data_IF_094017023034
#
_entry.id   IF_094017023034
#
_cell.length_a   1.000
_cell.length_b   1.000
_cell.length_c   1.000
_cell.angle_alpha   90.00
_cell.angle_beta   90.00
_cell.angle_gamma   90.00
#
_symmetry.space_group_name_H-M   'P 1'
#
loop_
_entity.id
_entity.type
_entity.pdbx_description
1 polymer ?
#
# COMPACT_ATOMS: atom_id res chain seq x y z
N UNK A 1 1.27 14.60 -33.59
CA UNK A 1 1.85 14.61 -32.27
C UNK A 1 2.34 15.40 -31.76
N UNK A 2 1.35 15.47 -29.70
CA UNK A 2 2.03 16.20 -28.95
C UNK A 2 3.51 16.87 -28.84
N UNK A 3 3.80 18.32 -28.98
CA UNK A 3 5.15 18.62 -28.74
C UNK A 3 4.92 19.18 -27.25
N UNK A 4 6.63 18.70 -26.60
CA UNK A 4 7.05 19.73 -25.49
C UNK A 4 7.02 21.02 -25.75
N UNK A 5 7.28 21.85 -24.36
CA UNK A 5 7.84 23.28 -24.58
C UNK A 5 8.74 23.60 -25.57
N UNK A 6 9.83 22.63 -25.67
CA UNK A 6 10.78 23.13 -26.84
C UNK A 6 10.33 22.92 -27.91
N UNK A 7 9.11 22.03 -28.61
CA UNK A 7 8.69 22.01 -29.86
C UNK A 7 8.94 20.53 -30.38
N UNK A 8 9.53 19.53 -29.15
CA UNK A 8 10.10 18.10 -29.82
C UNK A 8 8.77 17.27 -29.95
N UNK A 9 8.67 16.51 -30.68
CA UNK A 9 7.59 15.65 -30.92
C UNK A 9 7.66 14.51 -30.09
N UNK A 10 6.48 14.02 -28.72
CA UNK A 10 6.61 12.70 -27.95
C UNK A 10 5.60 11.88 -28.33
N UNK A 11 5.67 10.75 -27.98
CA UNK A 11 5.21 9.56 -27.87
C UNK A 11 3.87 9.74 -26.74
N UNK A 12 2.86 9.67 -27.49
CA UNK A 12 1.49 9.61 -26.49
C UNK A 12 1.02 7.87 -25.84
N UNK A 13 1.35 7.81 -24.49
CA UNK A 13 0.78 6.29 -24.52
C UNK A 13 -0.59 6.65 -24.25
N UNK A 14 -1.24 5.06 -25.02
CA UNK A 14 -2.92 5.58 -25.03
C UNK A 14 -2.84 5.39 -23.08
N UNK A 15 -3.78 6.11 -22.88
CA UNK A 15 -4.68 5.83 -21.05
C UNK A 15 -5.60 4.30 -21.00
N UNK A 16 -5.14 3.86 -20.30
CA UNK A 16 -5.51 2.28 -20.10
C UNK A 16 -6.95 2.52 -19.84
N UNK A 17 -7.75 1.61 -20.51
CA UNK A 17 -9.45 1.53 -20.61
C UNK A 17 -9.84 1.57 -18.82
N UNK A 18 -11.18 2.35 -18.67
CA UNK A 18 -11.72 1.98 -17.66
C UNK A 18 -12.07 0.71 -17.07
N UNK A 19 -11.99 0.80 -16.10
CA UNK A 19 -12.39 -0.59 -15.47
C UNK A 19 -14.11 -0.70 -14.90
N UNK A 20 -14.72 -2.50 -16.14
CA UNK A 20 -15.75 -2.11 -15.41
C UNK A 20 -16.07 -2.85 -14.29
N UNK A 21 -14.89 -3.74 -13.40
CA UNK A 21 -14.71 -4.04 -11.71
C UNK A 21 -13.55 -3.74 -11.11
N UNK A 22 -13.25 -3.97 -10.09
CA UNK A 22 -12.42 -3.41 -9.33
C UNK A 22 -12.28 -4.44 -8.11
N UNK A 23 -10.77 -5.09 -7.71
CA UNK A 23 -10.35 -6.16 -7.42
C UNK A 23 -10.06 -7.32 -8.18
N UNK A 24 -9.24 -8.54 -7.83
CA UNK A 24 -8.36 -8.58 -6.59
C UNK A 24 -7.30 -7.86 -6.61
N UNK A 25 -6.98 -7.21 -5.85
CA UNK A 25 -5.75 -6.04 -5.79
C UNK A 25 -4.49 -6.14 -6.45
N UNK A 26 -3.77 -6.48 -6.62
CA UNK A 26 -2.19 -6.15 -7.03
C UNK A 26 -1.51 -5.32 -5.86
N UNK A 27 -0.75 -6.10 -5.22
CA UNK A 27 0.53 -5.65 -4.35
C UNK A 27 1.43 -5.07 -5.22
N UNK A 28 1.90 -4.19 -4.51
CA UNK A 28 3.47 -3.60 -4.96
C UNK A 28 3.91 -3.10 -3.44
N UNK A 29 5.34 -3.51 -3.66
CA UNK A 29 6.03 -3.09 -2.03
C UNK A 29 6.89 -2.15 -2.44
N UNK A 30 7.28 -0.92 -2.36
CA UNK A 30 8.31 0.01 -2.01
C UNK A 30 9.42 -0.09 -1.41
N UNK A 31 10.10 -1.11 -1.56
CA UNK A 31 11.28 -1.36 -0.43
C UNK A 31 12.77 -0.82 -1.44
N UNK A 32 13.74 -0.40 0.16
CA UNK A 32 15.70 0.03 -0.36
C UNK A 32 15.46 0.36 1.27
N UNK A 33 16.61 -0.24 1.37
CA UNK A 33 17.81 0.22 2.97
C UNK A 33 18.15 1.45 3.04
N UNK A 34 18.15 1.76 1.67
CA UNK A 34 18.78 3.54 1.81
C UNK A 34 17.39 4.17 2.23
N UNK A 35 17.85 4.98 3.33
CA UNK A 35 16.95 6.47 3.18
C UNK A 35 16.62 7.31 2.18
N UNK A 36 15.59 8.15 1.61
CA UNK A 36 15.42 9.52 1.64
C UNK A 36 16.25 8.79 -0.50
N UNK A 37 15.49 8.16 -0.57
CA UNK A 37 15.50 7.26 -2.25
C UNK A 37 14.72 7.80 -3.05
N UNK A 38 13.27 8.42 -2.36
CA UNK A 38 12.01 8.50 -2.78
C UNK A 38 10.74 7.87 -2.77
N UNK A 39 11.52 6.32 -1.84
CA UNK A 39 9.80 5.11 -1.67
C UNK A 39 8.66 5.95 -1.63
N UNK A 40 8.74 6.74 -0.46
CA UNK A 40 7.56 7.69 -0.46
C UNK A 40 6.59 8.29 -1.43
N UNK A 41 7.76 9.02 -1.89
CA UNK A 41 7.13 10.24 -2.82
C UNK A 41 6.58 9.09 -4.00
N UNK A 42 7.08 8.15 -4.67
CA UNK A 42 7.16 6.98 -5.72
C UNK A 42 5.70 6.71 -5.21
N UNK A 43 5.57 6.09 -3.97
CA UNK A 43 4.76 5.33 -3.35
C UNK A 43 3.28 6.62 -3.90
N UNK A 44 3.10 7.69 -2.97
CA UNK A 44 2.22 8.92 -3.52
C UNK A 44 1.67 9.32 -5.25
N UNK A 45 2.92 9.21 -5.63
CA UNK A 45 2.84 10.04 -6.89
C UNK A 45 2.58 8.60 -7.92
N UNK A 46 2.78 7.33 -7.67
CA UNK A 46 2.36 6.13 -8.34
C UNK A 46 0.93 6.18 -8.28
N UNK A 47 0.20 5.72 -7.14
CA UNK A 47 -1.63 6.48 -6.35
C UNK A 47 -1.87 7.19 -6.95
N UNK A 48 -1.77 8.73 -6.77
CA UNK A 48 -2.37 9.92 -7.69
C UNK A 48 -2.26 9.36 -8.89
N UNK A 49 -1.40 8.94 -10.20
CA UNK A 49 -1.22 8.36 -11.37
C UNK A 49 -2.22 7.64 -11.53
N UNK A 50 -2.41 6.26 -10.71
CA UNK A 50 -3.47 5.33 -10.83
C UNK A 50 -4.65 5.88 -11.02
N UNK A 51 -5.23 6.83 -9.88
CA UNK A 51 -6.04 7.07 -9.58
C UNK A 51 -7.11 7.89 -10.37
N UNK A 52 -6.14 8.50 -10.78
CA UNK A 52 -6.68 9.51 -12.13
C UNK A 52 -6.58 8.71 -13.25
N UNK A 53 -7.04 7.04 -13.39
CA UNK A 53 -7.53 6.35 -14.65
C UNK A 53 -8.25 5.42 -13.57
N UNK A 54 -8.80 6.04 -12.81
CA UNK A 54 -10.18 5.27 -12.10
C UNK A 54 -9.92 4.47 -11.19
N UNK A 55 -8.59 3.69 -11.08
CA UNK A 55 -8.24 2.73 -10.17
C UNK A 55 -8.27 2.70 -8.58
N UNK A 56 -9.09 2.05 -7.71
CA UNK A 56 -9.03 2.44 -6.16
C UNK A 56 -7.41 1.91 -5.52
N UNK A 57 -7.25 2.72 -5.16
CA UNK A 57 -5.44 2.33 -4.57
C UNK A 57 -5.94 2.59 -3.37
N UNK A 58 -4.96 1.40 -1.93
CA UNK A 58 -4.63 1.77 -1.19
C UNK A 58 -3.71 1.56 -0.48
N UNK A 59 -2.85 3.09 -0.15
CA UNK A 59 -1.67 3.19 0.59
C UNK A 59 -1.66 2.48 1.94
N UNK A 60 -0.52 1.35 1.99
CA UNK A 60 -0.08 0.83 3.18
C UNK A 60 0.77 1.66 3.88
N UNK A 61 0.84 2.62 4.72
CA UNK A 61 2.37 3.39 5.39
C UNK A 61 3.05 2.26 6.21
N UNK A 62 4.41 1.85 5.89
CA UNK A 62 4.58 0.70 6.99
C UNK A 62 5.97 1.24 7.05
N UNK A 63 6.41 2.40 7.76
CA UNK A 63 6.90 2.98 8.34
C UNK A 63 6.72 3.66 9.35
N UNK A 64 7.34 3.87 10.36
CA UNK A 64 6.93 4.76 11.78
C UNK A 64 7.14 5.88 11.59
N UNK A 65 7.27 6.53 10.74
CA UNK A 65 7.97 8.20 10.56
C UNK A 65 6.73 8.39 9.81
N UNK A 66 6.01 7.95 9.29
CA UNK A 66 4.37 8.05 9.36
C UNK A 66 4.35 8.83 8.04
N UNK A 67 5.23 8.71 7.27
CA UNK A 67 5.66 9.90 6.21
C UNK A 67 4.85 10.13 5.06
N UNK A 68 3.82 8.95 4.48
CA UNK A 68 3.10 8.42 3.54
C UNK A 68 2.14 9.07 3.75
N UNK A 69 1.84 8.86 5.52
CA UNK A 69 0.26 9.17 6.55
C UNK A 69 0.26 10.54 6.33
N UNK A 70 1.28 11.62 6.24
CA UNK A 70 1.04 13.22 6.84
C UNK A 70 1.32 13.42 5.15
N UNK A 71 1.96 12.58 4.13
CA UNK A 71 2.22 13.20 2.75
C UNK A 71 0.53 13.03 2.15
N UNK A 72 -0.61 12.21 2.41
CA UNK A 72 -1.68 11.90 2.33
C UNK A 72 -2.83 13.16 3.00
N UNK A 73 -2.33 13.83 4.10
CA UNK A 73 -2.93 14.86 4.60
C UNK A 73 -3.48 14.31 6.04
N UNK A 74 -3.36 13.04 6.83
CA UNK A 74 -3.47 12.44 7.66
C UNK A 74 -2.79 12.49 8.59
N UNK A 75 -3.22 13.17 9.85
CA UNK A 75 -2.79 13.41 11.22
C UNK A 75 -2.61 12.04 12.33
N UNK A 76 -2.08 10.89 11.83
CA UNK A 76 -1.84 9.47 12.62
C UNK A 76 -1.83 9.54 13.98
N UNK A 77 -1.15 11.32 14.47
CA UNK A 77 -1.39 10.94 15.97
C UNK A 77 -2.41 11.27 16.66
N UNK A 78 -3.70 11.54 16.17
CA UNK A 78 -5.04 11.61 16.60
C UNK A 78 -5.74 10.69 16.20
N UNK A 79 -5.12 9.66 15.60
CA UNK A 79 -6.19 8.32 15.10
C UNK A 79 -6.15 6.87 16.52
N UNK A 80 -6.78 6.50 16.68
CA UNK A 80 -6.69 5.76 17.70
C UNK A 80 -6.13 4.40 16.99
N UNK A 81 -6.49 3.82 15.48
CA UNK A 81 -6.01 3.16 15.10
C UNK A 81 -5.96 3.26 13.98
N UNK A 82 -4.55 2.35 13.79
CA UNK A 82 -3.27 2.81 12.69
C UNK A 82 -3.33 1.13 12.35
N UNK A 83 -1.78 1.13 11.31
CA UNK A 83 -1.57 -0.21 10.78
C UNK A 83 -0.48 -1.36 12.00
N UNK A 84 -0.50 -0.18 12.88
CA UNK A 84 -0.06 -1.40 14.12
C UNK A 84 -1.58 -1.98 14.73
N UNK A 85 -2.21 -1.22 15.08
CA UNK A 85 -3.54 -1.81 15.22
C UNK A 85 -4.19 -2.97 14.97
N UNK A 86 -4.37 -2.83 13.65
CA UNK A 86 -4.34 -3.68 12.82
C UNK A 86 -3.42 -5.07 12.43
N UNK A 87 -2.77 -4.97 12.69
CA UNK A 87 -1.49 -5.95 12.78
C UNK A 87 -1.97 -6.81 13.89
N UNK A 88 -1.79 -6.13 15.27
CA UNK A 88 -2.22 -7.06 16.62
C UNK A 88 -3.19 -6.97 17.60
N UNK A 89 -4.42 -6.33 17.03
CA UNK A 89 -5.53 -6.58 17.82
C UNK A 89 -6.81 -7.27 16.81
N UNK A 90 -7.03 -8.01 16.88
CA UNK A 90 -8.12 -8.57 16.28
C UNK A 90 -9.57 -8.27 16.46
N UNK A 91 -9.52 -7.36 17.65
CA UNK A 91 -10.91 -6.99 17.58
C UNK A 91 -10.93 -5.65 17.07
N UNK A 92 -10.07 -5.04 15.83
CA UNK A 92 -10.37 -4.17 15.90
C UNK A 92 -10.34 -4.27 13.80
N UNK A 93 -11.52 -3.80 13.10
CA UNK A 93 -11.79 -4.07 12.24
C UNK A 93 -10.58 -3.45 10.99
N UNK A 94 -10.15 -4.29 10.16
CA UNK A 94 -9.43 -3.49 9.07
C UNK A 94 -9.86 -2.19 8.32
N UNK A 95 -11.16 -2.22 8.47
CA UNK A 95 -11.84 -0.91 7.63
C UNK A 95 -12.15 0.18 8.53
N UNK A 96 -12.04 0.30 9.88
CA UNK A 96 -11.98 1.28 11.46
C UNK A 96 -10.36 1.86 11.07
N UNK A 97 -9.31 0.96 10.25
CA UNK A 97 -8.19 1.46 10.43
C UNK A 97 -7.84 2.23 8.88
N UNK A 98 -8.36 1.94 7.90
CA UNK A 98 -8.59 2.46 6.80
C UNK A 98 -8.87 3.91 6.67
N UNK A 99 -8.63 5.19 6.20
CA UNK A 99 -8.90 6.44 6.01
C UNK A 99 -8.98 6.66 4.73
N UNK A 100 -10.31 7.55 4.39
CA UNK A 100 -10.33 8.30 2.54
C UNK A 100 -9.16 9.53 2.82
N UNK A 101 -8.91 9.73 1.53
CA UNK A 101 -7.52 10.90 1.70
C UNK A 101 -8.69 11.80 0.80
N UNK A 102 -8.16 12.81 0.73
CA UNK A 102 -8.55 14.38 0.19
C UNK A 102 -8.66 13.94 -1.42
N UNK A 103 -7.79 12.76 -2.29
CA UNK A 103 -8.26 12.40 -3.64
C UNK A 103 -8.86 11.16 -3.76
N UNK A 104 -9.31 11.53 -4.88
CA UNK A 104 -10.52 10.63 -4.77
C UNK A 104 -9.86 9.11 -5.39
N UNK A 105 -10.66 8.04 -4.76
CA UNK A 105 -10.16 6.73 -5.06
C UNK A 105 -8.60 6.36 -4.54
N UNK A 106 -8.28 7.16 -3.73
CA UNK A 106 -7.10 6.97 -2.89
C UNK A 106 -7.13 6.88 -1.30
N UNK A 107 -7.01 5.92 -0.82
CA UNK A 107 -7.08 5.42 0.94
C UNK A 107 -5.94 5.12 1.31
N UNK A 108 -5.50 5.53 2.55
CA UNK A 108 -4.59 5.16 3.23
C UNK A 108 -5.05 4.04 4.77
N UNK A 109 -4.05 3.23 5.03
CA UNK A 109 -3.59 2.54 6.05
C UNK A 109 -2.42 3.45 6.62
N UNK A 110 -3.03 4.33 7.54
CA UNK A 110 -1.87 4.88 8.32
C UNK A 110 -1.14 4.08 9.73
N UNK A 111 -0.09 5.14 9.46
CA UNK A 111 0.81 4.51 10.42
C UNK A 111 1.54 5.85 11.39
N UNK A 112 1.76 5.55 12.45
CA UNK A 112 2.73 6.10 13.90
C UNK A 112 3.95 5.63 14.09
N UNK A 113 4.58 6.02 15.24
CA UNK A 113 5.32 5.47 15.92
C UNK A 113 5.07 4.67 16.58
N UNK A 114 3.88 4.02 16.96
CA UNK A 114 3.75 2.71 17.84
C UNK A 114 4.31 1.68 16.47
N UNK A 115 4.26 1.67 15.48
CA UNK A 115 4.37 0.48 14.60
C UNK A 115 5.64 0.31 14.68
N UNK A 116 6.81 1.05 15.49
CA UNK A 116 8.25 0.31 15.90
C UNK A 116 7.95 -0.93 16.78
N UNK A 117 7.61 -0.36 17.75
CA UNK A 117 6.94 -1.51 18.78
C UNK A 117 6.74 -3.08 17.94
N UNK A 118 6.02 -3.03 16.55
CA UNK A 118 5.92 -3.97 15.68
C UNK A 118 7.47 -4.95 15.24
N UNK A 119 8.39 -4.96 15.34
CA UNK A 119 9.64 -5.28 14.99
C UNK A 119 9.62 -6.28 16.02
N UNK A 120 9.65 -6.18 17.53
CA UNK A 120 9.89 -6.47 18.79
C UNK A 120 8.72 -7.60 18.95
N UNK A 121 7.30 -7.18 18.48
CA UNK A 121 6.45 -7.58 19.23
C UNK A 121 6.31 -9.19 17.89
N UNK A 122 6.51 -8.68 16.37
CA UNK A 122 6.41 -9.69 15.35
C UNK A 122 7.45 -10.93 15.48
N UNK A 123 8.25 -10.96 16.76
CA UNK A 123 9.55 -12.06 16.86
C UNK A 123 8.75 -12.64 17.42
N UNK A 124 7.65 -12.59 18.13
CA UNK A 124 6.99 -14.24 19.29
C UNK A 124 5.67 -14.19 18.95
N UNK A 125 5.31 -13.68 17.57
CA UNK A 125 4.14 -14.31 17.34
C UNK A 125 4.88 -15.27 16.08
N UNK A 126 3.66 -16.58 16.13
CA UNK A 126 3.37 -17.43 15.28
C UNK A 126 2.80 -17.08 13.47
N UNK A 127 3.89 -17.59 12.57
CA UNK A 127 3.19 -17.17 11.23
C UNK A 127 3.25 -15.65 10.86
N UNK A 128 4.60 -15.21 11.75
CA UNK A 128 5.08 -13.87 12.05
C UNK A 128 5.23 -13.14 10.72
N UNK A 129 5.77 -13.84 9.56
CA UNK A 129 6.13 -13.39 8.45
C UNK A 129 4.74 -13.02 7.33
N UNK A 130 3.71 -13.24 8.18
CA UNK A 130 2.29 -13.53 7.42
C UNK A 130 1.21 -12.64 7.66
N UNK A 131 1.66 -11.91 8.92
CA UNK A 131 0.90 -10.89 9.48
C UNK A 131 0.14 -9.95 8.66
N UNK A 132 0.81 -8.73 8.19
CA UNK A 132 -0.01 -8.17 6.93
C UNK A 132 -0.34 -8.82 5.97
N UNK A 133 0.09 -10.13 5.51
CA UNK A 133 -0.94 -10.21 4.20
C UNK A 133 -2.34 -11.30 4.86
N UNK A 134 -2.44 -11.65 6.10
CA UNK A 134 -3.83 -11.89 7.01
C UNK A 134 -4.74 -10.52 7.31
N UNK A 135 -4.17 -9.96 7.23
CA UNK A 135 -4.93 -8.34 7.32
C UNK A 135 -5.17 -7.97 5.82
N UNK A 136 -4.37 -7.22 4.42
CA UNK A 136 -4.55 -7.32 3.48
C UNK A 136 -5.63 -8.11 2.95
N UNK A 137 -5.74 -9.43 3.08
CA UNK A 137 -6.36 -10.46 2.44
C UNK A 137 -7.64 -10.26 2.56
N UNK A 138 -8.45 -8.90 3.86
CA UNK A 138 -9.77 -8.67 4.18
C UNK A 138 -10.06 -7.77 3.42
N UNK A 139 -9.51 -6.91 2.40
CA UNK A 139 -9.56 -5.96 1.58
C UNK A 139 -9.16 -6.02 0.55
N UNK A 140 -8.65 -6.76 0.08
CA UNK A 140 -8.13 -7.04 -1.18
C UNK A 140 -9.00 -7.12 -2.43
N UNK A 141 -10.17 -7.19 -2.55
CA UNK A 141 -11.69 -7.43 -3.57
C UNK A 141 -11.65 -6.10 -3.70
N UNK A 142 -11.53 -5.52 -2.79
CA UNK A 142 -12.01 -3.77 -2.24
C UNK A 142 -11.42 -3.11 -3.35
N UNK A 143 -10.12 -3.35 -4.06
CA UNK A 143 -9.22 -2.50 -4.08
C UNK A 143 -8.27 -2.94 -5.27
N UNK A 144 -8.09 -1.73 -6.59
CA UNK A 144 -7.40 -2.39 -8.02
C UNK A 144 -5.55 -2.80 -7.65
N UNK A 145 -5.06 -1.71 -6.51
CA UNK A 145 -3.72 -1.84 -6.62
C UNK A 145 -3.55 -1.47 -5.00
N UNK A 146 -2.50 -1.89 -4.05
CA UNK A 146 -2.38 -2.07 -2.65
C UNK A 146 -0.66 -1.73 -2.71
N UNK A 147 -0.51 0.02 -2.44
CA UNK A 147 0.84 -0.01 -2.14
C UNK A 147 1.41 -0.13 -0.83
N UNK A 148 2.33 -1.07 -0.66
CA UNK A 148 3.36 -1.23 0.94
C UNK A 148 4.18 -0.12 0.97
N UNK A 149 4.01 1.19 1.27
CA UNK A 149 5.42 1.56 1.50
C UNK A 149 6.37 1.61 2.58
N UNK A 150 7.44 1.03 2.43
CA UNK A 150 8.73 0.55 3.55
C UNK A 150 9.60 1.19 4.17
N UNK A 151 9.87 0.98 5.18
CA UNK A 151 10.72 1.37 6.17
C UNK A 151 11.87 1.20 5.42
N UNK A 152 13.15 2.06 5.65
CA UNK A 152 14.07 2.01 4.78
C UNK A 152 15.44 0.90 5.74
N UNK A 153 14.46 -0.18 6.22
CA UNK A 153 15.48 -1.62 6.63
C UNK A 153 14.92 -2.76 6.10
N UNK A 154 15.97 -3.87 6.68
CA UNK A 154 15.43 -5.55 6.57
C UNK A 154 15.12 -5.89 7.61
N UNK A 155 14.15 -5.58 8.32
CA UNK A 155 13.38 -5.91 9.70
C UNK A 155 12.48 -7.07 8.75
N UNK A 156 11.44 -7.77 10.09
CA UNK A 156 10.42 -8.24 10.39
C UNK A 156 9.36 -7.65 9.53
N UNK A 157 8.88 -6.29 9.15
CA UNK A 157 8.35 -5.65 9.20
C UNK A 157 8.50 -5.47 7.40
N UNK A 158 10.02 -5.07 6.57
CA UNK A 158 9.81 -5.12 5.27
C UNK A 158 9.57 -6.78 4.52
N UNK A 159 10.23 -7.78 5.69
CA UNK A 159 9.45 -9.42 5.46
C UNK A 159 8.35 -9.51 5.33
N UNK A 160 7.25 -8.75 6.03
CA UNK A 160 6.09 -9.12 6.18
C UNK A 160 5.52 -8.55 4.82
N UNK A 161 6.32 -7.16 4.29
CA UNK A 161 5.94 -6.19 2.79
C UNK A 161 6.15 -7.28 2.05
N UNK A 162 7.11 -7.93 1.96
CA UNK A 162 7.58 -8.82 0.64
C UNK A 162 6.80 -10.00 0.58
N UNK A 163 6.53 -10.53 1.55
CA UNK A 163 5.17 -12.23 1.67
C UNK A 163 3.84 -11.62 0.88
N UNK A 164 3.22 -10.12 1.32
CA UNK A 164 2.81 -9.93 0.75
C UNK A 164 2.06 -10.02 -0.89
N UNK A 165 3.96 -9.90 -1.80
CA UNK A 165 3.66 -10.06 -3.00
C UNK A 165 3.65 -11.62 -3.30
N UNK A 166 3.49 -12.83 -2.73
CA UNK A 166 3.68 -13.65 -3.31
C UNK A 166 2.21 -14.64 -3.19
N UNK A 167 1.39 -13.64 -2.53
CA UNK A 167 0.10 -14.46 -2.68
C UNK A 167 -1.00 -13.40 -4.28
N UNK A 168 -0.18 -12.69 -4.53
CA UNK A 168 -0.87 -12.17 -5.68
C UNK A 168 -0.47 -12.81 -7.35
N UNK A 169 0.89 -14.09 -7.07
CA UNK A 169 0.80 -14.88 -7.82
C UNK A 169 -0.11 -16.03 -7.68
N UNK A 170 -0.49 -16.36 -6.67
CA UNK A 170 -1.30 -17.70 -6.65
C UNK A 170 -3.14 -17.50 -7.09
N UNK A 171 -3.35 -16.23 -7.09
CA UNK A 171 -4.65 -15.93 -7.82
C UNK A 171 -4.89 -15.71 -9.52
N UNK A 172 -3.75 -16.63 -10.30
CA UNK A 172 -3.67 -16.69 -11.57
C UNK A 172 -3.63 -18.03 -11.69
N UNK A 173 -3.50 -18.65 -10.90
CA UNK A 173 -3.82 -20.39 -11.37
C UNK A 173 -4.97 -21.25 -11.10
N UNK A 174 -6.00 -20.42 -10.04
CA UNK A 174 -7.09 -20.74 -9.86
C UNK A 174 -8.00 -20.72 -11.29
N UNK A 175 -7.79 -20.06 -12.42
CA UNK A 175 -8.61 -19.94 -13.76
C UNK A 175 -8.70 -20.73 -14.35
N UNK A 176 -7.66 -22.21 -14.20
CA UNK A 176 -7.20 -23.33 -15.29
C UNK A 176 -7.63 -24.71 -14.71
N UNK A 177 -8.98 -24.84 -14.16
CA UNK A 177 -9.65 -25.41 -14.21
C UNK A 177 -11.11 -25.83 -14.47
N UNK A 178 -11.01 -25.82 -16.24
CA UNK A 178 -12.61 -26.58 -17.08
C UNK A 178 -12.07 -27.66 -17.61
#
# INVERSE_FOLDING_TARGET
>A
MPTDLLGREYETFRAPDALTTHGPARIIAMCNQKGGVGKTTSSINIAGALSQYGRRVLIVDFDPQGAATVGLGINANALDNTVYTALFDSSVDVHDVIRHTATENIDVMPANIDLSAAEVQLVTEVGREQILAGVLRKVRNEYDVIIIDCQPSLGLLTVNALTCLLYTSDAADDSTEV
#
